data_IF_879091954294
#
_entry.id   IF_879091954294
#
_cell.length_a   1.000
_cell.length_b   1.000
_cell.length_c   1.000
_cell.angle_alpha   90.00
_cell.angle_beta   90.00
_cell.angle_gamma   90.00
#
_symmetry.space_group_name_H-M   'P 1'
#
loop_
_entity.id
_entity.type
_entity.pdbx_description
1 polymer ?
#
# COMPACT_ATOMS: atom_id res chain seq x y z
N UNK A 1 26.23 -18.90 19.75
CA UNK A 1 26.13 -18.39 18.58
C UNK A 1 24.75 -17.69 18.38
N UNK A 2 24.54 -16.37 18.46
CA UNK A 2 23.41 -15.61 17.88
C UNK A 2 22.98 -15.73 16.86
N UNK A 3 21.52 -15.50 16.63
CA UNK A 3 20.76 -15.69 15.35
C UNK A 3 20.37 -14.73 15.75
N UNK A 4 21.09 -13.75 14.45
CA UNK A 4 20.87 -12.79 14.56
C UNK A 4 19.08 -12.50 13.75
N UNK A 5 18.87 -12.14 14.13
CA UNK A 5 17.01 -11.64 13.90
C UNK A 5 17.20 -10.85 12.65
N UNK A 6 17.02 -11.51 11.92
CA UNK A 6 17.09 -11.09 10.29
C UNK A 6 16.04 -10.20 10.12
N UNK A 7 15.43 -9.20 10.38
CA UNK A 7 14.45 -8.43 9.38
C UNK A 7 14.40 -8.79 8.53
N UNK A 8 12.75 -9.57 7.77
CA UNK A 8 12.82 -9.76 6.67
C UNK A 8 12.61 -8.78 5.90
N UNK A 9 13.67 -9.01 4.80
CA UNK A 9 13.83 -8.24 3.67
C UNK A 9 12.52 -7.72 2.84
N UNK A 10 12.05 -6.98 2.58
CA UNK A 10 10.81 -6.59 2.08
C UNK A 10 11.48 -6.15 0.86
N UNK A 11 10.77 -7.07 -0.08
CA UNK A 11 11.55 -6.93 -1.43
C UNK A 11 10.48 -6.25 -2.20
N UNK A 12 11.19 -5.95 -3.31
CA UNK A 12 10.37 -5.37 -4.40
C UNK A 12 8.81 -5.77 -5.32
N UNK A 13 7.45 -4.91 -4.77
CA UNK A 13 6.16 -5.40 -5.20
C UNK A 13 6.29 -5.68 -6.37
N UNK A 14 5.59 -7.26 -6.79
CA UNK A 14 4.86 -7.48 -8.09
C UNK A 14 4.33 -6.33 -8.63
N UNK A 15 4.24 -6.04 -9.74
CA UNK A 15 2.98 -4.89 -10.34
C UNK A 15 2.02 -5.75 -10.62
N UNK A 16 1.00 -4.96 -10.66
CA UNK A 16 -0.19 -5.28 -11.28
C UNK A 16 -0.40 -5.73 -12.54
N UNK A 17 -0.77 -6.91 -12.82
CA UNK A 17 -0.71 -7.78 -14.03
C UNK A 17 -2.23 -8.66 -14.27
N UNK A 18 -2.81 -8.28 -15.59
CA UNK A 18 -3.81 -8.69 -15.73
C UNK A 18 -3.43 -10.52 -16.35
N UNK A 19 -4.02 -11.44 -15.71
CA UNK A 19 -3.87 -12.89 -15.40
C UNK A 19 -4.75 -13.65 -17.05
N UNK A 20 -4.10 -14.52 -17.10
CA UNK A 20 -4.68 -15.11 -18.33
C UNK A 20 -6.13 -16.02 -18.74
N UNK A 21 -6.69 -15.56 -17.46
CA UNK A 21 -8.32 -15.70 -16.97
C UNK A 21 -8.69 -14.49 -17.49
N UNK A 22 -8.08 -12.74 -16.75
CA UNK A 22 -9.18 -12.01 -16.95
C UNK A 22 -8.65 -11.52 -18.63
N UNK A 23 -7.41 -12.08 -19.69
CA UNK A 23 -7.71 -11.18 -20.69
C UNK A 23 -8.29 -12.58 -21.82
N UNK A 24 -8.92 -13.72 -21.12
CA UNK A 24 -9.82 -14.35 -21.85
C UNK A 24 -8.55 -15.41 -22.41
N UNK A 25 -7.83 -16.11 -22.37
CA UNK A 25 -7.00 -16.65 -22.57
C UNK A 25 -8.18 -18.25 -23.02
N UNK A 26 -7.89 -18.78 -23.85
CA UNK A 26 -8.51 -20.16 -24.33
C UNK A 26 -8.15 -20.92 -23.38
N UNK A 27 -7.25 -21.57 -23.02
CA UNK A 27 -6.48 -22.18 -22.09
C UNK A 27 -6.45 -22.10 -20.64
N UNK A 28 -6.99 -20.65 -20.67
CA UNK A 28 -7.05 -20.24 -18.95
C UNK A 28 -5.86 -20.15 -18.67
N UNK A 29 -5.76 -20.86 -17.02
CA UNK A 29 -4.19 -20.51 -16.27
C UNK A 29 -3.54 -22.00 -16.81
N UNK A 30 -3.84 -22.99 -17.29
CA UNK A 30 -3.26 -23.80 -17.67
C UNK A 30 -2.20 -24.06 -19.61
N UNK A 31 -1.64 -24.89 -19.16
CA UNK A 31 -0.75 -25.05 -20.36
C UNK A 31 -1.52 -26.58 -20.98
N UNK A 32 -2.10 -26.22 -22.05
CA UNK A 32 -3.05 -27.28 -22.61
C UNK A 32 -2.55 -28.40 -23.66
N UNK A 33 -1.34 -27.21 -24.86
CA UNK A 33 -0.95 -27.83 -25.44
C UNK A 33 1.10 -28.28 -25.80
N UNK A 34 1.29 -28.43 -24.12
CA UNK A 34 2.67 -29.19 -23.94
C UNK A 34 2.72 -28.86 -21.97
N UNK A 35 3.89 -29.93 -22.31
CA UNK A 35 4.65 -29.43 -20.56
C UNK A 35 4.96 -28.28 -20.12
N UNK A 36 5.08 -28.18 -19.00
CA UNK A 36 5.86 -27.10 -18.49
C UNK A 36 7.38 -27.49 -17.55
N UNK A 37 8.33 -26.72 -18.04
CA UNK A 37 9.32 -26.83 -16.90
C UNK A 37 9.80 -25.45 -16.25
N UNK A 38 10.48 -25.49 -15.25
CA UNK A 38 10.69 -24.38 -14.20
C UNK A 38 11.90 -23.84 -14.37
N UNK A 39 12.86 -22.81 -13.81
CA UNK A 39 14.19 -22.54 -13.69
C UNK A 39 13.80 -21.93 -12.65
N UNK A 40 15.30 -21.73 -11.98
CA UNK A 40 16.21 -20.05 -11.80
C UNK A 40 16.57 -19.33 -12.69
N UNK A 41 15.55 -17.89 -12.28
CA UNK A 41 15.92 -16.63 -12.94
C UNK A 41 16.92 -16.14 -13.36
N UNK A 42 18.00 -16.06 -13.77
CA UNK A 42 19.37 -15.42 -13.63
C UNK A 42 19.40 -14.19 -14.59
N UNK A 43 18.67 -14.16 -15.56
CA UNK A 43 18.76 -13.17 -16.31
C UNK A 43 17.50 -12.87 -17.20
N UNK A 44 17.23 -11.59 -17.66
CA UNK A 44 16.21 -10.80 -17.77
C UNK A 44 16.34 -10.42 -19.17
N UNK A 45 15.12 -10.73 -20.06
CA UNK A 45 15.64 -10.62 -21.46
C UNK A 45 14.20 -9.58 -21.83
N UNK A 46 14.88 -8.62 -22.76
CA UNK A 46 13.59 -7.75 -23.35
C UNK A 46 12.95 -7.55 -24.84
N UNK A 47 12.27 -7.70 -25.38
CA UNK A 47 11.69 -8.42 -26.45
C UNK A 47 11.02 -6.84 -26.85
N UNK A 48 10.42 -7.07 -28.42
CA UNK A 48 8.79 -6.74 -29.22
C UNK A 48 8.78 -7.57 -29.74
N UNK A 49 7.21 -7.79 -30.03
CA UNK A 49 6.63 -8.49 -30.27
C UNK A 49 6.95 -8.33 -32.43
N UNK A 50 7.30 -7.81 -32.54
CA UNK A 50 7.16 -7.39 -33.89
C UNK A 50 6.02 -7.40 -34.78
N UNK A 51 4.75 -7.57 -34.06
CA UNK A 51 3.70 -7.12 -34.82
C UNK A 51 3.26 -5.27 -35.05
N UNK A 52 2.41 -5.03 -35.67
CA UNK A 52 2.28 -3.57 -36.25
C UNK A 52 2.10 -2.88 -34.52
N UNK A 53 2.32 -1.16 -34.47
CA UNK A 53 2.29 -0.66 -33.88
C UNK A 53 0.82 -0.04 -33.23
N UNK A 54 0.36 -0.55 -32.24
CA UNK A 54 -1.23 -0.67 -32.20
C UNK A 54 -1.39 0.84 -31.35
N UNK A 55 -2.83 1.60 -31.73
CA UNK A 55 -2.96 2.48 -30.84
C UNK A 55 -3.48 2.09 -29.81
N UNK A 56 -3.48 2.99 -28.15
CA UNK A 56 -3.71 2.79 -26.82
C UNK A 56 -5.20 2.31 -26.96
N UNK A 57 -6.15 2.73 -27.62
CA UNK A 57 -7.54 2.47 -27.75
C UNK A 57 -8.08 1.15 -28.16
N UNK A 58 -6.79 0.13 -28.42
CA UNK A 58 -6.52 -1.19 -28.87
C UNK A 58 -7.27 -2.41 -27.92
N UNK A 59 -8.06 -3.20 -29.16
CA UNK A 59 -8.10 -4.54 -27.94
C UNK A 59 -7.40 -5.19 -27.51
N UNK A 60 -6.75 -5.24 -26.42
CA UNK A 60 -5.55 -5.37 -25.91
C UNK A 60 -5.79 -6.91 -25.97
N UNK A 61 -6.86 -7.56 -25.35
CA UNK A 61 -7.12 -8.77 -25.09
C UNK A 61 -7.23 -9.48 -26.12
N UNK A 62 -7.66 -9.03 -26.81
CA UNK A 62 -7.79 -9.80 -28.74
C UNK A 62 -6.54 -10.10 -29.05
N UNK A 63 -5.42 -8.85 -29.01
CA UNK A 63 -4.37 -8.87 -29.26
C UNK A 63 -3.55 -10.02 -28.75
N UNK A 64 -3.85 -10.57 -27.35
CA UNK A 64 -3.01 -11.14 -26.42
C UNK A 64 -3.63 -12.64 -26.82
N UNK A 65 -4.75 -12.79 -27.26
CA UNK A 65 -5.23 -14.20 -28.02
C UNK A 65 -4.67 -14.58 -29.29
N UNK A 66 -5.09 -13.82 -30.12
CA UNK A 66 -3.94 -13.77 -31.88
C UNK A 66 -1.95 -14.30 -31.21
N UNK A 67 -2.06 -13.51 -30.48
CA UNK A 67 -0.87 -14.07 -29.60
C UNK A 67 -0.25 -15.87 -29.59
N UNK A 68 -0.94 -15.67 -28.72
CA UNK A 68 -1.34 -17.10 -28.34
C UNK A 68 -1.18 -18.19 -29.53
N UNK A 69 -2.61 -17.65 -30.60
CA UNK A 69 -3.24 -18.69 -31.29
C UNK A 69 -2.02 -19.13 -32.48
N UNK A 70 -1.29 -17.51 -32.59
CA UNK A 70 -0.26 -17.90 -33.38
C UNK A 70 1.44 -18.57 -33.17
N UNK A 71 1.45 -18.57 -32.16
CA UNK A 71 2.41 -19.39 -30.91
C UNK A 71 2.16 -21.22 -31.08
N UNK A 72 0.81 -21.27 -30.60
CA UNK A 72 0.53 -22.45 -30.31
C UNK A 72 0.45 -23.10 -31.52
N UNK A 73 -0.63 -22.52 -32.17
CA UNK A 73 -1.28 -23.27 -33.51
C UNK A 73 -0.28 -23.21 -35.08
N UNK A 74 0.10 -22.05 -34.64
CA UNK A 74 1.16 -21.53 -36.46
C UNK A 74 2.99 -22.34 -36.05
N UNK A 75 3.31 -21.76 -35.12
CA UNK A 75 4.83 -22.33 -34.45
C UNK A 75 4.51 -23.65 -34.03
N UNK A 76 3.45 -24.09 -33.32
CA UNK A 76 3.41 -25.16 -32.39
C UNK A 76 4.21 -25.35 -31.05
N UNK A 77 3.86 -24.06 -30.56
CA UNK A 77 4.89 -24.52 -29.07
C UNK A 77 3.35 -24.68 -28.32
N UNK A 78 4.11 -25.35 -27.22
CA UNK A 78 3.41 -25.19 -25.84
C UNK A 78 2.21 -24.39 -24.98
N UNK A 79 2.69 -22.89 -25.83
CA UNK A 79 2.11 -22.24 -24.97
C UNK A 79 2.98 -20.32 -25.45
N UNK A 80 2.33 -19.24 -25.49
CA UNK A 80 2.67 -18.06 -25.51
C UNK A 80 4.35 -18.32 -25.27
N UNK A 81 5.13 -17.66 -26.23
CA UNK A 81 6.96 -17.96 -25.83
C UNK A 81 7.07 -17.04 -24.58
N UNK A 82 6.50 -15.74 -24.50
CA UNK A 82 7.12 -15.20 -23.27
C UNK A 82 6.73 -15.12 -22.27
N UNK A 83 6.99 -14.88 -20.94
CA UNK A 83 6.42 -14.49 -19.63
C UNK A 83 5.64 -13.54 -19.29
N UNK A 84 5.79 -12.62 -19.88
CA UNK A 84 4.94 -11.43 -19.84
C UNK A 84 5.04 -10.37 -20.93
N UNK A 85 4.03 -9.89 -21.19
CA UNK A 85 3.73 -9.01 -22.43
C UNK A 85 3.38 -7.62 -21.82
N UNK A 86 3.50 -6.55 -22.61
CA UNK A 86 3.10 -4.76 -22.30
C UNK A 86 2.74 -4.23 -22.99
N UNK A 87 1.46 -3.59 -23.33
CA UNK A 87 1.23 -2.57 -24.05
C UNK A 87 1.14 -1.30 -24.37
N UNK A 88 0.78 -0.52 -25.01
CA UNK A 88 1.56 0.58 -25.03
C UNK A 88 0.86 1.68 -23.65
N UNK A 89 -0.63 1.30 -23.18
CA UNK A 89 -0.87 1.53 -22.41
C UNK A 89 0.02 1.71 -20.49
N UNK A 90 1.12 0.73 -20.89
CA UNK A 90 1.47 0.43 -20.02
C UNK A 90 0.94 -1.35 -18.72
N UNK A 91 -0.42 -1.62 -19.39
CA UNK A 91 -0.81 -2.75 -18.76
C UNK A 91 0.48 -4.23 -19.04
N UNK A 92 0.48 -4.80 -17.90
CA UNK A 92 1.11 -5.68 -18.32
C UNK A 92 0.10 -7.31 -18.04
N UNK A 93 0.55 -8.04 -18.85
CA UNK A 93 -0.38 -9.07 -19.30
C UNK A 93 0.37 -10.46 -19.11
N UNK A 94 0.06 -11.54 -17.96
CA UNK A 94 0.59 -12.89 -17.94
C UNK A 94 0.87 -13.65 -19.65
N UNK A 95 1.81 -13.96 -19.91
CA UNK A 95 1.81 -14.69 -21.23
C UNK A 95 1.76 -16.08 -21.02
N UNK A 96 2.91 -16.98 -20.81
CA UNK A 96 3.17 -18.76 -20.37
C UNK A 96 2.52 -18.58 -19.11
N UNK A 97 2.13 -19.57 -18.98
CA UNK A 97 1.10 -20.32 -17.86
C UNK A 97 2.23 -21.20 -17.72
N UNK A 98 1.89 -21.33 -15.69
CA UNK A 98 2.82 -21.74 -14.67
C UNK A 98 3.52 -20.91 -13.88
N UNK A 99 3.74 -19.52 -14.03
CA UNK A 99 3.91 -18.54 -13.08
C UNK A 99 5.32 -18.26 -13.29
N UNK A 100 5.59 -17.55 -11.94
CA UNK A 100 6.88 -16.40 -12.14
C UNK A 100 8.49 -17.31 -12.75
N UNK A 101 8.42 -18.78 -12.84
CA UNK A 101 9.53 -19.18 -12.67
C UNK A 101 9.70 -20.45 -14.26
N UNK A 102 8.48 -19.90 -14.90
CA UNK A 102 8.08 -21.22 -16.33
C UNK A 102 9.68 -20.61 -16.79
N UNK A 103 9.89 -21.94 -17.62
CA UNK A 103 10.80 -21.71 -18.70
C UNK A 103 9.85 -20.89 -19.72
N UNK A 104 10.42 -20.28 -20.92
CA UNK A 104 9.89 -19.70 -21.77
C UNK A 104 10.29 -20.23 -23.16
N UNK A 105 9.55 -19.91 -24.48
CA UNK A 105 10.44 -20.20 -25.84
C UNK A 105 10.61 -18.78 -26.25
N UNK A 106 11.34 -17.82 -26.03
CA UNK A 106 11.84 -16.89 -26.40
C UNK A 106 12.82 -16.37 -26.76
N UNK A 107 14.35 -17.31 -26.21
CA UNK A 107 15.63 -17.27 -26.42
C UNK A 107 16.24 -17.71 -27.35
N UNK A 108 15.61 -18.27 -28.30
CA UNK A 108 16.53 -18.91 -29.40
C UNK A 108 16.96 -20.34 -28.98
N UNK A 109 15.99 -21.36 -28.20
CA UNK A 109 16.18 -22.61 -27.56
C UNK A 109 17.17 -22.67 -26.33
N UNK A 110 17.49 -21.07 -25.94
CA UNK A 110 18.33 -21.22 -24.60
C UNK A 110 17.46 -20.66 -23.61
N UNK A 111 16.16 -21.14 -23.63
CA UNK A 111 15.19 -20.45 -22.99
C UNK A 111 15.31 -20.70 -20.88
N UNK A 112 16.28 -21.65 -20.48
CA UNK A 112 16.54 -22.09 -19.39
C UNK A 112 17.73 -20.83 -18.65
N UNK A 113 17.18 -20.60 -17.26
CA UNK A 113 17.90 -19.28 -16.58
C UNK A 113 17.29 -18.05 -16.93
N UNK A 114 16.14 -17.82 -17.79
CA UNK A 114 15.92 -16.53 -18.40
C UNK A 114 14.25 -16.42 -17.95
N UNK A 115 14.05 -14.95 -17.95
CA UNK A 115 12.26 -14.41 -18.06
C UNK A 115 12.13 -13.39 -18.78
N UNK A 116 11.53 -13.67 -20.18
CA UNK A 116 11.03 -12.94 -21.15
C UNK A 116 10.10 -12.19 -20.86
N UNK A 117 10.24 -11.08 -21.55
CA UNK A 117 9.34 -9.55 -21.11
C UNK A 117 9.23 -9.09 -22.89
N UNK A 118 8.39 -9.40 -23.24
CA UNK A 118 7.47 -8.50 -24.73
C UNK A 118 7.26 -6.97 -24.79
N UNK A 119 7.14 -6.09 -25.33
CA UNK A 119 6.76 -4.86 -25.22
C UNK A 119 6.18 -5.08 -26.97
N UNK A 120 4.90 -4.77 -26.98
CA UNK A 120 3.78 -5.07 -27.95
C UNK A 120 3.57 -4.18 -28.78
N UNK A 121 4.51 -4.64 -29.90
CA UNK A 121 4.61 -3.66 -31.25
C UNK A 121 6.10 -4.10 -31.91
N UNK A 122 6.07 -3.24 -33.12
CA UNK A 122 7.26 -3.05 -33.24
C UNK A 122 8.09 -1.77 -33.03
N UNK A 123 9.77 -2.02 -32.81
CA UNK A 123 10.59 -0.82 -31.82
C UNK A 123 11.68 -1.00 -32.77
N UNK A 124 11.49 -0.94 -34.36
CA UNK A 124 12.69 -0.87 -35.36
C UNK A 124 13.18 0.42 -35.55
N UNK A 125 12.02 1.46 -36.07
CA UNK A 125 11.99 2.89 -35.40
C UNK A 125 10.95 4.07 -34.91
N UNK A 126 9.97 3.49 -34.17
CA UNK A 126 9.83 3.81 -33.08
C UNK A 126 9.78 3.24 -31.35
N UNK A 127 9.70 4.18 -31.08
CA UNK A 127 9.94 4.04 -29.09
C UNK A 127 8.88 3.64 -28.90
N UNK A 128 9.10 2.72 -27.68
CA UNK A 128 7.47 2.11 -26.77
C UNK A 128 7.02 3.61 -25.89
N UNK A 129 5.84 4.03 -25.70
CA UNK A 129 5.11 4.46 -24.77
C UNK A 129 6.13 4.92 -23.69
N UNK A 130 6.09 5.88 -22.98
CA UNK A 130 6.36 6.26 -21.59
C UNK A 130 5.87 5.26 -20.33
N UNK A 131 4.41 5.17 -20.55
CA UNK A 131 3.41 4.35 -19.76
C UNK A 131 4.15 3.00 -19.85
N UNK A 132 4.36 1.97 -20.88
CA UNK A 132 5.12 0.86 -21.26
C UNK A 132 6.35 0.50 -20.74
N UNK A 133 7.62 1.60 -21.26
CA UNK A 133 8.58 1.85 -20.69
C UNK A 133 8.55 2.16 -19.23
N UNK A 134 7.73 2.82 -18.30
CA UNK A 134 7.46 2.31 -16.88
C UNK A 134 7.17 1.15 -16.59
N UNK A 135 6.40 0.49 -17.24
CA UNK A 135 5.60 -0.36 -16.62
C UNK A 135 6.94 -1.46 -16.87
N UNK A 136 7.93 -1.92 -18.40
CA UNK A 136 8.71 -2.56 -17.97
C UNK A 136 9.66 -2.49 -16.95
N UNK A 137 10.26 -1.10 -16.59
CA UNK A 137 11.36 -0.95 -15.26
C UNK A 137 10.45 -1.34 -14.61
N UNK A 138 9.68 -1.41 -13.32
CA UNK A 138 8.83 -2.03 -12.95
C UNK A 138 8.70 -3.25 -12.76
N UNK A 139 8.49 -4.23 -13.73
CA UNK A 139 8.50 -5.74 -13.36
C UNK A 139 9.71 -6.51 -13.72
N UNK A 140 10.84 -5.42 -14.24
CA UNK A 140 12.58 -5.64 -14.28
C UNK A 140 12.82 -5.76 -12.57
N UNK A 141 12.68 -4.73 -12.26
CA UNK A 141 12.82 -4.22 -10.87
C UNK A 141 12.23 -5.11 -9.87
N UNK A 142 11.23 -5.78 -10.02
CA UNK A 142 10.24 -6.84 -8.82
C UNK A 142 11.52 -8.09 -9.21
N UNK A 143 11.39 -8.16 -10.78
CA UNK A 143 12.43 -10.22 -10.36
C UNK A 143 13.24 -9.64 -10.19
N UNK A 144 14.47 -8.91 -10.47
CA UNK A 144 15.69 -8.27 -10.09
C UNK A 144 15.56 -8.18 -8.59
N UNK A 145 15.05 -7.91 -8.18
CA UNK A 145 14.99 -7.85 -6.51
C UNK A 145 14.60 -9.52 -6.07
N UNK A 146 13.33 -10.03 -6.31
CA UNK A 146 12.93 -11.35 -5.96
C UNK A 146 14.37 -12.25 -6.25
N UNK A 147 15.31 -11.99 -6.83
CA UNK A 147 16.60 -12.87 -7.18
C UNK A 147 17.96 -12.76 -6.73
N UNK A 148 17.86 -11.24 -6.11
CA UNK A 148 18.95 -10.72 -5.73
C UNK A 148 20.02 -10.55 -7.06
N UNK A 149 19.18 -9.94 -8.20
CA UNK A 149 20.56 -9.53 -9.53
C UNK A 149 20.51 -7.93 -9.18
N UNK A 150 21.74 -8.08 -9.70
CA UNK A 150 22.46 -6.39 -9.69
C UNK A 150 21.71 -6.03 -11.79
N UNK A 151 21.11 -4.94 -11.56
CA UNK A 151 20.40 -5.00 -13.00
C UNK A 151 21.57 -4.29 -13.47
N UNK A 152 22.54 -4.03 -13.49
CA UNK A 152 23.56 -3.80 -14.27
C UNK A 152 24.06 -4.52 -14.75
N UNK A 153 24.62 -5.65 -13.75
CA UNK A 153 25.30 -6.88 -13.38
C UNK A 153 26.04 -7.56 -14.98
N UNK A 154 26.37 -8.29 -14.84
CA UNK A 154 26.95 -9.56 -15.94
C UNK A 154 27.38 -10.84 -15.30
N UNK A 155 27.14 -11.92 -16.05
CA UNK A 155 27.23 -13.09 -15.73
C UNK A 155 27.37 -14.03 -16.64
N UNK A 156 27.86 -14.90 -16.86
CA UNK A 156 27.32 -15.85 -17.46
C UNK A 156 26.27 -16.76 -17.63
N UNK A 157 25.67 -16.85 -19.10
CA UNK A 157 23.81 -17.48 -19.09
C UNK A 157 24.33 -19.04 -19.10
N UNK A 158 23.85 -19.89 -18.21
CA UNK A 158 24.74 -21.05 -18.44
C UNK A 158 24.12 -21.87 -19.89
N UNK A 159 22.74 -21.63 -20.16
CA UNK A 159 22.12 -22.01 -21.42
C UNK A 159 22.96 -21.71 -22.67
N UNK A 160 23.34 -20.61 -22.88
CA UNK A 160 23.90 -20.19 -23.96
C UNK A 160 25.36 -20.17 -24.57
N UNK A 161 25.87 -20.27 -22.66
CA UNK A 161 27.13 -20.18 -22.56
C UNK A 161 27.68 -18.60 -22.98
N UNK A 162 27.23 -17.49 -23.17
CA UNK A 162 27.31 -16.34 -23.16
C UNK A 162 27.58 -15.22 -21.90
N UNK A 163 28.46 -14.46 -21.54
CA UNK A 163 28.68 -13.72 -20.31
C UNK A 163 27.04 -12.27 -20.92
N UNK A 164 26.44 -12.46 -20.20
CA UNK A 164 25.18 -11.36 -20.27
C UNK A 164 24.94 -10.25 -19.45
N UNK A 165 24.25 -9.48 -20.18
CA UNK A 165 23.63 -8.33 -18.92
C UNK A 165 22.76 -8.86 -17.98
N UNK A 166 22.90 -8.93 -17.08
CA UNK A 166 21.68 -9.08 -16.43
C UNK A 166 20.20 -8.99 -17.21
N UNK A 167 20.01 -7.78 -17.24
CA UNK A 167 18.77 -7.10 -18.33
C UNK A 167 19.43 -7.62 -19.84
N UNK A 168 19.27 -7.95 -20.28
CA UNK A 168 19.95 -7.91 -22.31
C UNK A 168 18.36 -7.78 -23.07
N UNK A 169 19.16 -7.27 -24.20
CA UNK A 169 18.19 -7.92 -25.84
C UNK A 169 17.85 -9.35 -25.87
N UNK A 170 17.12 -9.40 -26.93
CA UNK A 170 16.88 -10.42 -27.73
C UNK A 170 17.75 -10.74 -28.34
N UNK A 171 18.69 -10.17 -28.66
CA UNK A 171 19.74 -9.94 -30.17
C UNK A 171 20.83 -10.07 -29.40
N UNK A 172 21.13 -10.03 -28.01
CA UNK A 172 22.65 -10.44 -27.35
C UNK A 172 22.76 -11.81 -27.09
N UNK A 173 21.64 -12.23 -27.74
CA UNK A 173 21.51 -13.57 -27.10
C UNK A 173 22.32 -14.67 -28.74
N UNK A 174 21.94 -15.87 -28.55
CA UNK A 174 22.46 -16.59 -29.87
C UNK A 174 21.45 -16.59 -30.67
N UNK A 175 22.11 -16.48 -32.31
CA UNK A 175 21.09 -16.35 -33.23
C UNK A 175 20.86 -14.62 -34.13
N UNK A 176 20.75 -14.95 -35.18
CA UNK A 176 20.58 -13.94 -35.39
C UNK A 176 19.17 -13.10 -35.37
N UNK A 177 18.61 -11.69 -34.72
CA UNK A 177 17.62 -11.56 -34.71
C UNK A 177 17.71 -9.68 -34.57
N UNK A 178 17.01 -8.62 -35.15
CA UNK A 178 17.18 -7.35 -34.59
C UNK A 178 16.05 -7.18 -33.05
N UNK A 179 15.91 -7.83 -32.71
CA UNK A 179 14.38 -8.13 -31.36
C UNK A 179 15.47 -7.28 -30.63
N UNK A 180 15.02 -6.17 -29.60
CA UNK A 180 13.93 -5.53 -29.24
C UNK A 180 13.69 -4.25 -30.08
N UNK A 181 14.68 -4.28 -31.60
CA UNK A 181 14.33 -3.07 -32.35
C UNK A 181 15.59 -2.43 -32.06
N UNK A 182 15.75 -1.41 -33.01
CA UNK A 182 16.79 -0.21 -33.02
C UNK A 182 16.21 0.92 -32.62
N UNK A 183 15.03 1.22 -32.13
CA UNK A 183 15.07 2.03 -31.46
C UNK A 183 14.72 1.91 -29.77
N UNK A 184 14.49 0.78 -29.19
CA UNK A 184 14.43 0.05 -27.94
C UNK A 184 15.30 -0.16 -27.43
N UNK A 185 16.23 -1.50 -28.13
CA UNK A 185 17.58 -1.54 -27.63
C UNK A 185 18.81 -0.41 -27.31
N UNK A 186 18.97 0.53 -27.59
CA UNK A 186 19.73 2.20 -27.00
C UNK A 186 19.16 2.38 -26.08
N UNK A 187 17.65 1.91 -25.35
CA UNK A 187 17.15 1.77 -23.93
C UNK A 187 17.65 1.61 -23.10
N UNK A 188 18.32 -0.12 -23.11
CA UNK A 188 18.32 -0.54 -22.73
C UNK A 188 19.48 0.01 -21.45
N UNK A 189 20.88 0.22 -21.46
CA UNK A 189 21.98 0.75 -20.54
C UNK A 189 21.28 1.75 -19.70
N UNK A 190 20.46 2.84 -20.21
CA UNK A 190 19.23 3.42 -19.40
C UNK A 190 18.39 2.98 -18.40
N UNK A 191 17.23 1.99 -18.68
CA UNK A 191 16.64 1.17 -18.21
C UNK A 191 17.17 0.34 -17.24
N UNK A 192 18.36 -0.52 -17.22
CA UNK A 192 19.13 -0.83 -16.08
C UNK A 192 19.60 0.22 -14.89
N UNK A 193 19.77 1.45 -15.40
CA UNK A 193 20.51 2.05 -14.11
C UNK A 193 19.03 2.80 -13.30
N UNK A 194 17.68 3.06 -14.53
CA UNK A 194 16.20 3.61 -13.65
C UNK A 194 16.10 2.49 -13.30
N UNK A 195 16.09 0.94 -13.49
CA UNK A 195 15.73 0.00 -12.64
C UNK A 195 16.70 -0.17 -11.17
N UNK A 196 17.81 -0.13 -11.01
CA UNK A 196 18.98 -0.05 -10.23
C UNK A 196 18.24 0.81 -9.13
N UNK A 197 18.31 1.88 -9.89
CA UNK A 197 17.74 3.33 -8.76
C UNK A 197 16.68 3.59 -8.54
N UNK A 198 15.33 2.61 -9.00
CA UNK A 198 14.37 2.01 -7.94
C UNK A 198 14.57 1.05 -6.97
N UNK A 199 15.41 -0.06 -7.09
CA UNK A 199 16.00 -0.86 -5.76
C UNK A 199 16.80 0.13 -5.14
N UNK A 200 17.60 0.95 -4.89
CA UNK A 200 18.15 1.66 -4.33
C UNK A 200 17.88 2.98 -3.89
N UNK A 201 16.44 3.39 -4.38
CA UNK A 201 15.72 4.33 -3.77
C UNK A 201 14.70 3.82 -2.64
N UNK A 202 14.80 2.57 -2.40
CA UNK A 202 13.80 2.38 -1.31
C UNK A 202 13.78 3.43 -0.24
N UNK A 203 12.98 4.06 -0.10
CA UNK A 203 12.92 5.26 1.46
C UNK A 203 12.52 4.52 2.19
N UNK A 204 13.00 5.13 3.54
CA UNK A 204 11.97 4.85 4.56
C UNK A 204 11.04 5.09 5.04
N UNK A 205 9.97 4.43 5.71
CA UNK A 205 8.61 5.30 6.28
C UNK A 205 8.40 4.46 7.49
N UNK A 206 8.20 5.89 8.23
CA UNK A 206 8.28 5.57 9.58
C UNK A 206 6.03 5.94 9.83
N UNK A 207 5.67 5.42 10.91
CA UNK A 207 4.12 5.92 11.11
C UNK A 207 3.75 5.27 11.90
N UNK A 208 2.37 5.84 12.69
CA UNK A 208 1.89 5.19 13.61
C UNK A 208 0.12 5.88 13.76
N UNK A 209 -0.58 5.78 14.70
CA UNK A 209 -1.65 5.81 14.93
C UNK A 209 -1.71 7.71 14.07
N UNK A 210 -2.83 7.78 13.63
CA UNK A 210 -3.21 9.39 12.92
C UNK A 210 -3.51 10.03 14.49
N UNK A 211 -4.01 9.60 15.28
CA UNK A 211 -4.40 10.67 16.55
C UNK A 211 -3.56 10.66 17.52
N UNK A 212 -2.53 9.88 17.61
CA UNK A 212 -1.85 10.38 19.04
C UNK A 212 -0.60 10.29 18.24
N UNK A 213 0.20 9.99 16.99
CA UNK A 213 1.51 9.84 16.62
C UNK A 213 2.58 9.73 17.71
N UNK A 214 2.40 8.82 18.47
CA UNK A 214 3.42 8.24 19.52
C UNK A 214 4.02 6.98 19.86
N UNK A 215 3.23 5.99 19.08
CA UNK A 215 2.85 4.54 18.67
C UNK A 215 3.15 3.88 17.46
N UNK A 216 4.09 3.66 17.24
CA UNK A 216 3.83 2.59 15.59
C UNK A 216 3.04 1.04 15.64
N UNK A 217 2.34 0.96 17.20
CA UNK A 217 1.35 0.09 17.39
C UNK A 217 -0.20 0.06 16.85
N UNK A 218 -0.43 -0.57 15.93
CA UNK A 218 -1.62 0.02 15.60
C UNK A 218 -2.86 -1.02 15.39
N UNK A 219 -4.38 -1.01 14.99
CA UNK A 219 -5.10 -2.34 14.64
C UNK A 219 -5.82 -2.15 13.34
N UNK A 220 -6.34 -3.29 12.89
CA UNK A 220 -7.04 -3.52 12.08
C UNK A 220 -8.21 -2.18 12.10
N UNK A 221 -8.45 -1.82 10.87
CA UNK A 221 -9.43 -0.50 10.50
C UNK A 221 -9.46 0.87 11.61
N UNK A 222 -8.51 0.96 11.97
CA UNK A 222 -7.19 2.06 13.07
C UNK A 222 -7.16 3.42 11.61
N UNK A 223 -6.80 4.14 11.48
CA UNK A 223 -6.78 5.83 11.34
C UNK A 223 -4.75 5.66 11.27
N UNK A 224 -4.02 5.56 10.07
CA UNK A 224 -2.35 5.46 10.27
C UNK A 224 -2.29 6.55 9.53
N UNK A 225 -1.54 7.19 10.24
CA UNK A 225 -0.43 8.05 9.45
C UNK A 225 0.92 7.99 9.16
N UNK A 226 1.45 7.99 7.77
CA UNK A 226 2.98 7.48 7.52
C UNK A 226 3.89 8.97 6.97
N UNK A 227 5.07 8.66 7.31
CA UNK A 227 6.02 9.94 7.21
C UNK A 227 7.18 9.28 6.33
N UNK A 228 7.60 9.79 5.54
CA UNK A 228 8.68 10.06 4.95
C UNK A 228 9.21 10.95 3.21
N UNK A 229 9.46 10.51 3.02
CA UNK A 229 10.07 11.28 1.69
C UNK A 229 9.81 10.62 0.29
N UNK A 230 8.93 11.85 -0.57
CA UNK A 230 8.79 11.33 -2.09
C UNK A 230 7.74 10.17 -2.38
N UNK A 231 6.68 10.27 -1.12
CA UNK A 231 5.80 9.46 -1.32
C UNK A 231 4.31 9.40 -2.31
N UNK A 232 4.52 10.81 -2.86
CA UNK A 232 3.74 11.31 -3.35
C UNK A 232 4.70 12.32 -4.33
N UNK A 233 3.64 12.31 -5.74
CA UNK A 233 4.31 13.07 -6.59
C UNK A 233 3.48 14.64 -6.62
N UNK A 234 2.17 14.44 -6.05
CA UNK A 234 0.92 15.47 -5.60
C UNK A 234 0.12 15.32 -4.37
N UNK A 235 -0.54 16.46 -3.90
CA UNK A 235 -1.15 16.61 -2.39
C UNK A 235 -2.34 16.15 -3.26
N UNK A 236 -2.98 15.53 -2.87
CA UNK A 236 -4.42 14.67 -2.80
C UNK A 236 -5.17 13.74 -2.03
N UNK A 237 -6.44 14.72 -1.37
CA UNK A 237 -7.71 13.68 -0.49
C UNK A 237 -8.55 12.62 -1.44
N UNK A 238 -8.38 12.02 -0.47
CA UNK A 238 -9.91 10.73 -1.31
C UNK A 238 -11.25 11.48 -1.20
N UNK A 239 -12.26 11.72 -2.57
CA UNK A 239 -13.42 12.18 -2.38
C UNK A 239 -14.53 11.21 -2.72
N UNK A 240 -13.96 10.02 -2.44
CA UNK A 240 -15.10 8.85 -2.53
C UNK A 240 -15.41 8.00 -1.67
N UNK A 241 -15.94 7.33 -1.51
CA UNK A 241 -16.73 5.96 -0.52
C UNK A 241 -17.20 5.29 -1.34
N UNK A 242 -16.84 3.92 -1.24
CA UNK A 242 -15.20 3.48 -0.52
C UNK A 242 -13.87 4.49 -0.96
N UNK A 243 -13.48 4.41 0.40
CA UNK A 243 -11.99 4.90 0.01
C UNK A 243 -11.02 3.89 -1.22
N UNK A 244 -10.86 5.00 -1.90
CA UNK A 244 -9.84 4.20 -3.13
C UNK A 244 -8.35 3.52 -2.54
N UNK A 245 -7.98 2.58 -2.84
CA UNK A 245 -6.46 2.16 -2.65
C UNK A 245 -5.49 2.30 -3.11
N UNK A 246 -5.78 3.45 -4.57
CA UNK A 246 -4.66 4.32 -5.43
C UNK A 246 -5.21 5.56 -5.40
N UNK A 247 -3.75 6.64 -5.03
CA UNK A 247 -4.64 8.04 -4.98
C UNK A 247 -3.32 8.48 -5.24
N UNK A 248 -4.24 9.68 -6.11
CA UNK A 248 -2.47 9.91 -7.12
C UNK A 248 -1.49 8.78 -7.64
N UNK A 249 -2.02 7.89 -8.49
CA UNK A 249 -1.01 6.80 -8.70
C UNK A 249 -0.18 5.85 -7.65
N UNK A 250 -0.35 6.76 -6.02
CA UNK A 250 0.66 6.08 -4.80
C UNK A 250 -0.53 4.58 -4.05
N UNK A 251 0.19 3.88 -4.02
CA UNK A 251 -0.71 2.95 -3.46
C UNK A 251 0.05 2.40 -1.75
N UNK A 252 -0.59 2.03 -0.98
CA UNK A 252 0.06 1.11 0.22
C UNK A 252 -0.38 -0.26 0.65
N UNK A 253 1.18 -0.77 0.43
CA UNK A 253 0.30 -2.57 0.80
C UNK A 253 1.04 -2.83 2.06
N UNK A 254 -0.24 -3.80 2.82
CA UNK A 254 0.52 -4.02 3.89
C UNK A 254 0.53 -5.66 3.66
N UNK A 255 1.90 -6.06 4.31
CA UNK A 255 1.78 -7.50 4.69
C UNK A 255 2.14 -8.08 5.87
N UNK A 256 1.27 -8.67 6.59
CA UNK A 256 1.38 -8.91 7.70
C UNK A 256 1.67 -9.96 8.66
N UNK A 257 2.02 -10.37 9.83
CA UNK A 257 2.92 -11.57 10.30
C UNK A 257 2.31 -13.14 9.43
N UNK A 258 1.32 -13.12 9.01
CA UNK A 258 0.97 -14.24 8.39
C UNK A 258 1.80 -14.32 7.10
N UNK A 259 2.15 -13.06 6.02
CA UNK A 259 2.47 -13.09 5.09
C UNK A 259 1.10 -12.69 3.96
N UNK A 260 -0.09 -12.08 4.76
CA UNK A 260 -1.05 -11.85 3.61
C UNK A 260 -0.61 -10.41 3.22
N UNK A 261 -0.94 -10.55 2.00
CA UNK A 261 -0.86 -8.80 1.25
C UNK A 261 -1.95 -8.63 1.25
N UNK A 262 -2.06 -7.04 1.80
CA UNK A 262 -3.54 -5.92 1.16
C UNK A 262 -3.49 -4.78 1.04
N UNK A 263 -3.59 -4.04 0.02
CA UNK A 263 -4.04 -2.78 0.01
C UNK A 263 -4.94 -2.04 0.78
N UNK A 264 -4.20 -0.99 1.23
CA UNK A 264 -4.90 0.09 2.52
C UNK A 264 -5.10 1.22 1.68
N UNK A 265 -6.76 1.29 1.81
CA UNK A 265 -7.28 2.23 1.68
C UNK A 265 -6.85 3.84 2.08
N UNK A 266 -7.14 4.78 1.19
CA UNK A 266 -6.26 5.93 1.39
C UNK A 266 -6.64 6.95 1.53
N UNK A 267 -6.64 7.83 2.75
CA UNK A 267 -7.47 9.12 2.77
C UNK A 267 -6.73 10.38 1.94
N UNK A 268 -5.37 10.36 2.25
CA UNK A 268 -4.73 11.23 1.68
C UNK A 268 -3.36 11.19 1.63
N UNK A 269 -2.73 11.88 0.49
CA UNK A 269 -1.13 11.40 0.21
C UNK A 269 -0.68 12.62 0.04
N UNK A 270 0.81 12.94 -0.08
CA UNK A 270 1.39 13.89 -0.12
C UNK A 270 3.08 13.42 -0.34
N UNK A 271 3.94 14.13 -0.79
CA UNK A 271 5.18 14.37 -0.78
C UNK A 271 5.89 13.41 0.30
N UNK A 272 5.57 14.11 1.44
CA UNK A 272 6.03 13.75 3.04
C UNK A 272 5.48 12.71 3.80
N UNK A 273 4.09 12.41 3.31
CA UNK A 273 2.39 12.05 4.35
C UNK A 273 1.69 11.29 3.55
N UNK A 274 1.53 10.42 4.26
CA UNK A 274 0.42 9.26 3.74
C UNK A 274 -0.66 9.18 4.89
N UNK A 275 -1.92 9.55 4.77
CA UNK A 275 -2.84 8.99 5.77
C UNK A 275 -3.74 8.05 4.67
N UNK A 276 -3.79 6.61 5.76
CA UNK A 276 -4.79 5.51 5.54
C UNK A 276 -5.42 5.26 6.36
N UNK A 277 -6.36 4.03 5.71
CA UNK A 277 -6.60 3.16 6.84
C UNK A 277 -6.54 1.51 6.75
N UNK A 278 -5.90 1.23 8.09
CA UNK A 278 -5.75 -0.30 8.24
C UNK A 278 -6.36 -1.41 7.68
N UNK A 279 -6.11 -2.26 6.62
CA UNK A 279 -7.24 -3.49 6.26
C UNK A 279 -7.84 -3.83 7.60
N UNK A 280 -8.84 -4.61 7.62
CA UNK A 280 -8.99 -5.50 8.15
C UNK A 280 -8.51 -6.81 8.26
N UNK A 281 -8.38 -7.65 9.28
CA UNK A 281 -8.23 -9.28 9.64
C UNK A 281 -6.96 -8.93 9.37
N UNK A 282 -6.14 -8.46 9.64
CA UNK A 282 -4.59 -8.64 9.24
C UNK A 282 -4.32 -9.77 10.90
N UNK A 283 -3.21 -9.78 10.61
CA UNK A 283 -2.77 -11.26 11.89
C UNK A 283 -2.07 -10.04 13.11
N UNK A 284 -1.56 -10.55 13.39
CA UNK A 284 -1.14 -9.13 15.11
C UNK A 284 -0.05 -9.92 14.68
N UNK A 285 1.03 -8.62 15.25
CA UNK A 285 2.43 -8.72 14.99
C UNK A 285 2.85 -8.24 14.14
N UNK A 286 4.26 -8.32 13.81
CA UNK A 286 5.13 -7.12 12.46
C UNK A 286 4.14 -7.21 12.01
N UNK A 287 3.95 -6.08 10.85
CA UNK A 287 3.89 -6.01 9.44
C UNK A 287 4.72 -4.62 8.94
N UNK A 288 5.21 -5.24 7.45
CA UNK A 288 5.35 -4.55 6.65
C UNK A 288 4.80 -3.44 6.12
N UNK A 289 5.34 -2.61 5.79
CA UNK A 289 4.46 -1.29 5.57
C UNK A 289 5.38 -1.13 3.77
N UNK A 290 4.70 -1.34 2.34
CA UNK A 290 5.37 -0.82 1.32
C UNK A 290 4.71 0.23 0.37
N UNK A 291 4.57 1.54 0.92
CA UNK A 291 4.49 3.00 -0.06
C UNK A 291 5.06 2.95 -1.21
N UNK A 292 4.30 2.70 -2.39
CA UNK A 292 4.73 2.58 -3.63
C UNK A 292 4.06 4.28 -4.84
N UNK A 293 4.86 5.11 -5.05
CA UNK A 293 4.64 6.25 -5.58
C UNK A 293 3.92 6.16 -6.89
N UNK A 294 3.33 7.23 -7.41
CA UNK A 294 3.40 7.07 -8.97
C UNK A 294 4.24 6.84 -9.88
N UNK A 295 5.53 6.69 -9.67
CA UNK A 295 7.00 6.87 -10.47
C UNK A 295 7.43 5.00 -10.03
N UNK A 296 6.81 4.89 -9.46
CA UNK A 296 7.57 3.46 -8.77
C UNK A 296 8.54 3.14 -7.60
N UNK A 297 8.89 4.36 -7.11
CA UNK A 297 9.72 4.75 -5.99
C UNK A 297 8.99 4.42 -4.58
N UNK A 298 9.60 3.50 -3.97
CA UNK A 298 9.22 2.31 -2.84
C UNK A 298 9.45 3.02 -1.73
N UNK A 299 8.96 2.86 -0.99
CA UNK A 299 9.48 3.58 1.16
C UNK A 299 8.73 2.42 1.95
N UNK A 300 9.85 1.87 2.77
CA UNK A 300 9.50 0.95 3.42
C UNK A 300 9.35 0.94 5.34
N UNK A 301 8.31 0.58 5.63
CA UNK A 301 7.84 0.70 7.44
C UNK A 301 8.06 -0.48 7.58
N UNK A 302 8.34 -0.51 8.90
CA UNK A 302 7.36 -1.83 9.61
C UNK A 302 6.19 -0.94 10.88
N UNK A 303 5.17 -1.23 10.89
CA UNK A 303 4.37 -1.20 12.21
C UNK A 303 4.15 -2.35 12.92
N UNK A 304 3.38 -2.11 14.20
CA UNK A 304 3.10 -3.43 15.04
C UNK A 304 1.56 -3.88 14.56
N UNK A 305 1.16 -4.71 13.97
CA UNK A 305 -0.49 -5.14 14.31
C UNK A 305 -0.99 -5.45 15.72
N UNK A 306 -1.83 -4.93 16.23
CA UNK A 306 -2.59 -5.59 17.59
C UNK A 306 -3.79 -5.45 17.59
N UNK A 307 -4.50 -6.65 18.24
CA UNK A 307 -5.86 -6.38 18.42
C UNK A 307 -6.82 -4.64 18.30
N UNK A 308 -6.28 -4.58 19.67
CA UNK A 308 -6.67 -2.73 19.92
C UNK A 308 -5.44 -2.10 20.07
N UNK A 309 -5.48 -0.85 19.62
CA UNK A 309 -4.41 0.25 19.57
C UNK A 309 -4.89 1.65 19.97
N UNK A 310 -5.79 1.97 20.91
CA UNK A 310 -6.45 3.06 21.39
C UNK A 310 -5.68 4.32 21.20
N UNK A 311 -6.14 5.03 20.46
CA UNK A 311 -5.58 6.48 20.51
C UNK A 311 -6.93 7.91 20.47
N UNK A 312 -6.75 8.82 21.20
CA UNK A 312 -7.71 10.30 21.18
C UNK A 312 -7.17 11.06 20.10
N UNK A 313 -7.37 11.30 19.44
CA UNK A 313 -7.59 12.86 18.29
C UNK A 313 -7.52 14.25 19.66
N UNK A 314 -6.71 15.01 18.79
CA UNK A 314 -6.65 16.29 20.05
C UNK A 314 -7.14 17.13 18.82
N UNK A 315 -7.85 18.47 19.53
CA UNK A 315 -8.28 19.32 18.62
C UNK A 315 -7.17 20.31 17.81
N UNK A 316 -5.64 20.23 18.04
CA UNK A 316 -4.34 20.44 17.53
C UNK A 316 -4.38 19.47 16.38
N UNK A 317 -4.76 18.29 16.72
CA UNK A 317 -4.50 17.23 15.38
C UNK A 317 -2.71 16.98 15.41
N UNK A 318 -2.39 17.08 16.72
CA UNK A 318 -0.61 16.59 17.10
C UNK A 318 -0.92 15.79 18.28
N UNK A 319 -1.96 14.63 19.00
CA UNK A 319 -2.24 13.85 19.87
C UNK A 319 -1.65 14.70 21.29
N UNK A 320 -1.89 15.82 21.73
CA UNK A 320 -1.49 16.61 22.90
C UNK A 320 -2.74 17.33 23.28
N UNK A 321 -2.86 17.61 24.42
CA UNK A 321 -3.99 18.92 24.59
C UNK A 321 -5.15 18.80 24.89
N UNK A 322 -6.11 19.70 24.32
CA UNK A 322 -7.55 19.56 24.36
C UNK A 322 -8.05 18.54 23.25
N UNK A 323 -8.63 17.50 23.63
CA UNK A 323 -9.52 16.67 23.25
C UNK A 323 -10.31 17.17 21.90
N UNK A 324 -10.49 16.53 20.81
CA UNK A 324 -11.43 16.48 19.66
C UNK A 324 -12.29 15.78 20.54
N UNK A 325 -13.70 16.58 20.50
CA UNK A 325 -14.58 16.05 21.53
C UNK A 325 -15.78 17.37 21.33
N UNK A 326 -17.12 16.55 21.50
CA UNK A 326 -18.10 17.62 21.65
C UNK A 326 -18.70 17.07 23.93
N UNK A 327 -19.39 18.02 24.44
CA UNK A 327 -20.27 17.66 25.29
C UNK A 327 -21.13 17.86 25.04
N UNK A 328 -22.21 16.62 25.33
CA UNK A 328 -23.69 16.26 25.13
C UNK A 328 -24.62 16.77 26.22
N UNK A 329 -25.25 17.74 26.53
CA UNK A 329 -25.99 18.17 27.82
C UNK A 329 -27.25 17.48 27.49
N UNK A 330 -27.77 16.63 28.27
CA UNK A 330 -29.30 16.19 28.66
C UNK A 330 -29.65 16.71 29.44
N UNK A 331 -31.26 17.29 29.46
CA UNK A 331 -31.52 18.48 30.31
C UNK A 331 -32.79 17.57 31.24
N UNK A 332 -33.30 17.80 32.47
CA UNK A 332 -34.96 17.38 32.61
C UNK A 332 -35.55 16.90 31.97
N UNK A 333 -36.00 17.79 31.22
CA UNK A 333 -36.79 18.37 29.80
C UNK A 333 -37.13 16.96 28.45
N UNK A 334 -35.48 16.34 29.22
CA UNK A 334 -35.32 15.20 27.23
C UNK A 334 -34.35 16.23 26.41
N UNK A 335 -34.57 17.58 26.54
CA UNK A 335 -33.97 18.51 25.76
C UNK A 335 -32.27 18.42 25.36
N UNK A 336 -31.70 17.19 24.37
CA UNK A 336 -30.27 17.52 24.03
C UNK A 336 -29.64 18.51 23.45
N UNK A 337 -28.50 18.85 23.46
CA UNK A 337 -27.45 20.06 22.90
C UNK A 337 -26.08 19.25 22.65
N UNK A 338 -25.64 19.36 21.61
CA UNK A 338 -24.30 19.59 21.85
C UNK A 338 -23.30 20.93 22.05
N UNK A 339 -22.20 20.63 22.45
CA UNK A 339 -21.48 21.89 23.04
C UNK A 339 -20.07 22.00 23.01
N UNK A 340 -19.16 22.75 22.01
CA UNK A 340 -17.83 22.52 22.31
C UNK A 340 -16.93 22.64 22.83
N UNK A 341 -16.07 21.94 23.16
CA UNK A 341 -15.20 21.58 24.24
C UNK A 341 -13.92 22.17 23.70
N UNK A 342 -13.72 23.20 22.82
CA UNK A 342 -12.28 23.59 22.01
C UNK A 342 -12.86 24.78 21.51
N UNK A 343 -12.46 26.07 21.60
CA UNK A 343 -12.70 26.73 20.58
C UNK A 343 -11.20 27.67 19.92
N UNK A 344 -11.30 28.23 18.72
CA UNK A 344 -9.95 28.50 18.07
C UNK A 344 -9.55 29.71 18.30
N UNK A 345 -8.08 29.97 19.04
CA UNK A 345 -7.50 31.51 19.17
C UNK A 345 -6.55 31.76 18.40
N UNK A 346 -6.96 32.85 17.83
CA UNK A 346 -6.33 33.23 16.46
C UNK A 346 -4.76 33.90 17.01
N UNK A 347 -4.90 34.39 18.12
CA UNK A 347 -3.68 35.07 18.79
C UNK A 347 -2.51 34.02 19.04
N UNK A 348 -2.98 32.28 19.41
CA UNK A 348 -2.04 31.02 19.74
C UNK A 348 -1.57 31.03 18.61
N UNK A 349 -2.80 30.76 17.40
CA UNK A 349 -2.81 30.19 16.38
C UNK A 349 -3.06 28.22 16.57
N UNK A 350 -3.74 28.66 17.63
CA UNK A 350 -4.27 26.59 17.89
C UNK A 350 -5.69 26.70 18.94
N UNK A 351 -6.05 25.52 19.03
CA UNK A 351 -7.60 25.03 19.52
C UNK A 351 -6.96 25.09 20.94
N UNK A 352 -7.93 26.02 21.89
CA UNK A 352 -7.98 26.27 23.55
C UNK A 352 -9.06 25.51 23.90
N UNK A 353 -8.97 24.68 25.33
CA UNK A 353 -9.95 24.40 26.06
C UNK A 353 -10.92 25.58 26.34
N UNK A 354 -12.52 24.98 26.22
CA UNK A 354 -13.43 25.55 26.47
C UNK A 354 -14.50 24.98 27.95
N UNK A 355 -14.20 26.02 29.03
CA UNK A 355 -14.89 25.32 30.29
C UNK A 355 -16.28 24.92 30.09
N UNK A 356 -16.43 23.44 30.30
CA UNK A 356 -17.28 22.90 30.42
C UNK A 356 -18.38 23.14 31.54
N UNK A 357 -19.57 23.79 31.56
CA UNK A 357 -20.34 23.99 32.55
C UNK A 357 -21.50 22.70 32.98
N UNK A 358 -21.33 21.90 34.12
CA UNK A 358 -22.34 20.78 34.49
C UNK A 358 -23.55 21.21 34.63
N UNK A 359 -23.96 22.31 34.70
CA UNK A 359 -25.36 22.81 34.71
C UNK A 359 -25.86 22.42 36.30
N UNK A 360 -27.27 22.72 36.02
CA UNK A 360 -28.10 22.20 37.33
C UNK A 360 -27.64 20.90 38.00
N UNK A 361 -28.00 20.16 38.62
CA UNK A 361 -28.17 19.25 39.87
C UNK A 361 -28.94 18.38 38.40
N UNK A 362 -30.33 18.57 38.00
CA UNK A 362 -30.89 17.74 36.69
C UNK A 362 -30.18 17.41 35.62
N UNK A 363 -29.21 18.63 35.05
CA UNK A 363 -28.47 17.78 33.92
C UNK A 363 -27.39 17.05 33.97
N UNK A 364 -27.34 16.40 33.03
CA UNK A 364 -26.68 15.41 32.32
C UNK A 364 -25.71 15.36 31.59
N UNK A 365 -24.28 15.10 31.14
CA UNK A 365 -23.46 16.00 30.93
C UNK A 365 -22.55 15.21 30.17
N UNK A 366 -22.57 14.63 29.04
CA UNK A 366 -21.58 13.56 28.60
C UNK A 366 -20.60 14.24 27.38
N UNK A 367 -19.19 13.36 27.69
CA UNK A 367 -18.40 13.65 26.70
C UNK A 367 -18.22 12.59 25.38
N UNK A 368 -18.24 13.20 24.21
CA UNK A 368 -18.58 12.82 23.23
C UNK A 368 -17.25 12.93 22.32
N UNK A 369 -16.37 11.82 22.74
CA UNK A 369 -14.65 12.17 22.49
C UNK A 369 -14.37 11.20 21.35
N UNK A 370 -13.48 11.87 20.32
CA UNK A 370 -13.43 10.95 18.80
C UNK A 370 -11.84 10.14 19.04
N UNK A 371 -11.37 8.98 18.96
CA UNK A 371 -10.48 8.42 18.81
C UNK A 371 -10.37 7.08 16.96
N UNK A 372 -9.35 6.42 17.53
CA UNK A 372 -9.32 5.41 16.39
C UNK A 372 -8.40 3.85 17.16
N UNK A 373 -8.43 2.92 16.79
CA UNK A 373 -7.92 1.45 17.16
C UNK A 373 -8.94 1.54 18.56
N UNK A 374 -9.96 1.69 18.77
CA UNK A 374 -10.54 0.92 19.72
C UNK A 374 -11.66 0.03 19.25
N UNK A 375 -12.33 -0.30 18.06
CA UNK A 375 -13.53 -1.04 17.46
C UNK A 375 -13.13 -2.08 17.68
N UNK A 376 -12.52 -3.04 17.45
CA UNK A 376 -11.64 -3.96 17.88
C UNK A 376 -11.68 -5.02 19.27
N UNK A 377 -12.34 -3.95 20.33
CA UNK A 377 -12.11 -4.32 21.51
C UNK A 377 -13.34 -5.55 21.80
N UNK A 378 -12.78 -6.17 23.18
CA UNK A 378 -13.38 -7.23 23.42
C UNK A 378 -15.02 -7.49 23.70
N UNK A 379 -14.88 -6.53 24.69
CA UNK A 379 -16.21 -6.08 25.25
C UNK A 379 -16.29 -4.56 26.08
N UNK A 380 -17.49 -3.83 26.12
CA UNK A 380 -17.97 -2.18 26.16
C UNK A 380 -17.00 -1.92 27.87
N UNK A 381 -17.26 -3.43 28.72
CA UNK A 381 -16.36 -3.51 30.11
C UNK A 381 -14.91 -3.56 30.37
N UNK A 382 -14.16 -3.95 29.07
CA UNK A 382 -12.89 -3.83 28.53
C UNK A 382 -12.53 -2.64 28.69
N UNK A 383 -13.62 -1.70 28.85
CA UNK A 383 -12.95 -0.25 28.60
C UNK A 383 -13.13 0.69 29.89
N UNK A 384 -12.21 1.67 30.25
CA UNK A 384 -12.41 2.17 30.92
C UNK A 384 -11.57 4.24 30.71
N UNK A 385 -12.21 4.68 31.90
CA UNK A 385 -11.98 6.00 31.09
C UNK A 385 -12.03 6.80 33.15
N UNK A 386 -11.12 7.23 33.20
CA UNK A 386 -10.78 8.67 34.22
C UNK A 386 -10.73 10.23 33.70
N UNK A 387 -11.19 10.90 34.09
CA UNK A 387 -11.59 12.03 34.27
C UNK A 387 -10.71 13.03 35.24
N UNK A 388 -9.93 13.60 35.47
CA UNK A 388 -9.41 14.21 36.75
C UNK A 388 -8.70 13.42 37.71
N UNK A 389 -8.68 12.17 37.37
CA UNK A 389 -8.17 10.86 38.21
C UNK A 389 -9.65 10.39 39.09
N UNK A 390 -10.81 10.75 38.50
CA UNK A 390 -12.22 9.94 39.16
C UNK A 390 -12.38 9.21 38.00
N UNK A 391 -12.66 7.66 38.00
CA UNK A 391 -13.52 6.96 37.67
C UNK A 391 -14.92 7.65 36.91
N UNK A 392 -14.99 6.99 35.42
CA UNK A 392 -15.85 8.00 34.84
C UNK A 392 -16.77 6.94 33.91
N UNK A 393 -18.02 6.62 33.80
CA UNK A 393 -18.91 5.19 33.33
C UNK A 393 -18.85 5.35 31.62
N UNK A 394 -17.98 5.04 30.94
CA UNK A 394 -17.96 4.56 29.74
C UNK A 394 -19.38 4.15 29.43
N UNK A 395 -19.97 4.74 28.44
CA UNK A 395 -21.51 4.41 27.73
C UNK A 395 -21.74 3.94 26.37
N UNK A 396 -20.40 4.28 25.70
CA UNK A 396 -19.94 3.69 24.29
C UNK A 396 -18.54 3.98 23.95
N UNK A 397 -18.25 2.98 23.43
CA UNK A 397 -16.85 3.04 22.54
C UNK A 397 -16.57 2.24 21.31
N UNK A 398 -16.97 2.88 19.89
CA UNK A 398 -16.44 1.69 18.59
C UNK A 398 -16.46 3.13 18.17
N UNK A 399 -17.07 2.42 16.89
CA UNK A 399 -17.51 3.05 15.64
C UNK A 399 -17.97 4.01 15.14
N UNK A 400 -17.30 5.16 14.72
CA UNK A 400 -18.37 5.95 14.48
C UNK A 400 -19.22 5.98 13.25
N UNK A 401 -20.55 6.56 13.69
CA UNK A 401 -21.70 6.02 12.51
C UNK A 401 -21.12 7.11 11.30
N UNK A 402 -20.99 6.81 10.05
CA UNK A 402 -20.62 7.33 8.87
C UNK A 402 -18.93 7.87 8.50
N UNK A 403 -18.44 7.18 8.97
CA UNK A 403 -16.92 7.90 9.61
C UNK A 403 -15.80 6.50 9.34
N UNK A 404 -15.21 6.19 8.11
CA UNK A 404 -14.35 5.32 8.30
C UNK A 404 -13.09 5.31 8.97
N UNK A 405 -12.91 4.35 10.18
CA UNK A 405 -11.78 4.80 10.65
C UNK A 405 -11.68 5.37 12.00
N UNK A 406 -13.07 6.29 12.21
CA UNK A 406 -13.12 6.82 13.14
C UNK A 406 -13.66 5.88 14.76
N UNK A 407 -13.28 6.04 15.71
CA UNK A 407 -14.03 5.74 16.82
C UNK A 407 -14.96 6.97 17.73
N UNK A 408 -15.89 6.58 18.40
CA UNK A 408 -16.16 7.54 19.42
C UNK A 408 -16.66 6.80 20.56
N UNK A 409 -16.39 7.59 21.92
CA UNK A 409 -16.00 7.15 23.07
C UNK A 409 -17.35 8.14 24.04
N UNK A 410 -18.44 7.70 24.69
CA UNK A 410 -19.11 8.54 25.29
C UNK A 410 -18.99 8.41 26.81
N UNK A 411 -18.57 9.08 27.57
CA UNK A 411 -18.26 8.86 28.62
C UNK A 411 -19.44 10.06 29.74
N UNK A 412 -20.00 9.16 30.88
CA UNK A 412 -20.75 10.15 31.42
C UNK A 412 -19.65 11.25 32.63
N UNK A 413 -19.94 11.99 32.36
CA UNK A 413 -19.39 13.59 33.43
C UNK A 413 -19.22 13.70 34.56
N UNK A 414 -18.49 13.34 35.86
CA UNK A 414 -19.10 13.07 36.94
C UNK A 414 -19.16 14.81 37.78
N UNK A 415 -20.34 14.75 38.74
CA UNK A 415 -20.61 16.29 39.36
C UNK A 415 -19.16 16.19 40.22
N UNK A 416 -18.09 15.47 40.46
CA UNK A 416 -17.41 15.58 41.62
C UNK A 416 -16.19 16.50 40.80
N UNK A 417 -16.02 16.38 39.21
CA UNK A 417 -15.62 17.48 38.60
C UNK A 417 -15.57 19.03 38.22
N UNK A 418 -16.83 19.31 39.23
CA UNK A 418 -16.52 20.94 39.15
C UNK A 418 -15.92 21.30 39.98
N UNK A 419 -15.37 22.45 39.06
CA UNK A 419 -14.64 23.29 39.30
C UNK A 419 -12.62 22.95 40.05
N UNK A 420 -12.57 21.96 38.34
CA UNK A 420 -11.39 21.11 39.13
C UNK A 420 -10.35 22.00 37.65
N UNK A 421 -10.79 22.76 37.20
CA UNK A 421 -10.28 23.32 35.59
C UNK A 421 -9.77 22.46 34.59
N UNK A 422 -8.83 22.39 34.77
CA UNK A 422 -8.20 21.35 33.72
C UNK A 422 -7.78 20.43 33.97
N UNK A 423 -8.33 18.98 33.10
CA UNK A 423 -8.78 17.92 33.68
C UNK A 423 -8.14 17.07 32.30
N UNK A 424 -7.45 15.62 33.05
CA UNK A 424 -7.13 14.48 32.13
C UNK A 424 -8.34 14.24 31.57
N UNK A 425 -7.55 13.72 30.41
CA UNK A 425 -8.99 12.62 30.15
C UNK A 425 -8.01 11.32 29.84
N UNK A 426 -8.21 10.04 30.35
CA UNK A 426 -7.15 8.93 30.18
C UNK A 426 -8.46 7.48 29.70
N UNK A 427 -8.14 7.13 28.82
CA UNK A 427 -8.60 6.13 28.24
C UNK A 427 -7.41 4.58 28.31
N UNK A 428 -8.67 3.81 28.86
CA UNK A 428 -7.81 2.33 28.58
C UNK A 428 -8.74 1.45 27.99
N UNK A 429 -8.10 0.59 26.85
CA UNK A 429 -8.92 -0.60 26.19
C UNK A 429 -8.21 -1.59 26.15
N UNK A 430 -8.69 -3.03 26.49
CA UNK A 430 -8.52 -4.02 26.77
C UNK A 430 -7.24 -4.17 27.19
N UNK A 431 -6.70 -3.20 28.54
CA UNK A 431 -5.52 -2.58 29.25
C UNK A 431 -4.59 -2.04 28.30
N UNK A 432 -4.89 -1.33 27.41
CA UNK A 432 -4.18 -0.66 26.76
C UNK A 432 -4.42 0.86 26.37
N UNK A 433 -3.13 1.52 26.86
CA UNK A 433 -3.33 2.87 27.41
C UNK A 433 -3.32 3.67 25.79
N UNK A 434 -4.64 4.99 25.60
CA UNK A 434 -4.38 5.41 24.59
C UNK A 434 -3.64 6.61 25.17
N UNK A 435 -3.21 7.90 23.98
CA UNK A 435 -2.88 8.82 24.72
C UNK A 435 -3.18 9.83 25.70
N UNK A 436 -3.09 10.62 26.35
CA UNK A 436 -3.98 11.63 27.74
C UNK A 436 -3.94 12.92 26.37
N UNK A 437 -5.52 13.28 26.61
CA UNK A 437 -5.97 14.58 26.15
C UNK A 437 -6.53 15.35 27.23
N UNK A 438 -6.83 16.48 26.98
CA UNK A 438 -7.09 17.18 28.52
C UNK A 438 -8.99 17.90 27.78
N UNK A 439 -9.19 18.27 28.98
CA UNK A 439 -10.55 18.94 29.06
C UNK A 439 -10.51 20.06 30.36
N UNK A 440 -11.49 20.83 30.24
CA UNK A 440 -11.54 22.20 30.80
C UNK A 440 -12.89 22.05 31.72
N UNK A 441 -13.25 21.93 32.84
CA UNK A 441 -14.63 21.81 33.69
C UNK A 441 -14.59 22.76 34.63
N UNK A 442 -15.74 23.92 34.50
CA UNK A 442 -16.00 24.89 35.33
C UNK A 442 -16.84 24.35 36.68
#
# INVERSE_FOLDING_TARGET
MSEENQTPSIKYPKPPIVTRTEWGCPDGQSATHGSLSYTTVTHLIVHHTAMGNETPGSDWAAIMRSIWNFHVFERGWADIGYNYLIDPNGVIYEGRSGGDNVVGAHFSGVNGGTMGVAMLGTFTDATPTVEALGSLKKILAWKSDQRGLDPEGTSLHAASQLDLKTISGHRDGPGSTECPGDALYPLLPTIRKNVKSLLASAGVVAGGSAASFQSSVVSGESIVSLFGAGLANSTQIASTTPLPVSLGGTSVTVRDSANTEKLAPLFFVSDGQINLLMPAGLANGEAAILATSAEGRISRGILTVAPVAPALFSANANGLGVAAALALRVKADGSQRYEPVASFDQAQNKFIAMPIDLGSASDQVFLVAYGTGVRNRSSLSGVTATLGGFNSQVLFAGPASGFMGLDQINVRLSRDLIGRGLVDFRLLVDGKAANVVNLEIR
#
